data_IF_446542027712
#
_entry.id   IF_446542027712
#
_cell.length_a   1.000
_cell.length_b   1.000
_cell.length_c   1.000
_cell.angle_alpha   90.00
_cell.angle_beta   90.00
_cell.angle_gamma   90.00
#
_symmetry.space_group_name_H-M   'P 1'
#
loop_
_entity.id
_entity.type
_entity.pdbx_description
1 polymer ?
#
# COMPACT_ATOMS: atom_id res chain seq x y z
N UNK A 1 47.50 3.55 31.40
CA UNK A 1 46.10 4.80 31.66
C UNK A 1 45.67 4.91 30.41
N UNK A 2 44.38 4.60 30.01
CA UNK A 2 43.80 4.82 28.32
C UNK A 2 43.41 5.60 28.06
N UNK A 3 44.16 6.03 26.35
CA UNK A 3 44.04 7.02 25.66
C UNK A 3 42.25 8.26 25.45
N UNK A 4 42.39 9.46 25.35
CA UNK A 4 40.99 9.80 24.83
C UNK A 4 40.95 9.60 23.82
N UNK A 5 39.51 9.19 23.29
CA UNK A 5 39.61 9.59 21.94
C UNK A 5 38.24 10.31 22.13
N UNK A 6 37.60 10.84 21.37
CA UNK A 6 36.83 11.58 21.17
C UNK A 6 35.90 11.58 20.34
N UNK A 7 35.24 10.66 19.99
CA UNK A 7 34.24 10.14 19.25
C UNK A 7 32.68 10.49 19.63
N UNK A 8 32.23 12.00 19.06
CA UNK A 8 30.92 12.13 18.78
C UNK A 8 30.72 13.59 18.40
N UNK A 9 30.11 13.39 17.24
CA UNK A 9 29.55 15.08 16.12
C UNK A 9 29.21 14.50 15.13
N UNK A 10 28.02 13.96 14.83
CA UNK A 10 26.87 13.81 13.66
C UNK A 10 25.57 13.68 14.33
N UNK A 11 25.10 15.28 14.13
CA UNK A 11 24.07 15.79 14.61
C UNK A 11 23.13 15.44 13.74
N UNK A 12 22.07 13.91 14.26
CA UNK A 12 20.97 13.25 13.44
C UNK A 12 19.97 14.38 13.22
N UNK A 13 19.58 15.01 12.26
CA UNK A 13 18.43 15.74 11.66
C UNK A 13 17.33 14.31 11.89
N UNK A 14 16.88 14.72 12.86
CA UNK A 14 15.34 13.86 13.09
C UNK A 14 14.24 13.86 12.23
N UNK A 15 14.23 13.09 10.87
CA UNK A 15 12.91 13.35 10.09
C UNK A 15 12.10 11.91 10.78
N UNK A 16 11.85 12.15 12.07
CA UNK A 16 10.88 10.97 12.79
C UNK A 16 9.99 10.55 12.30
N UNK A 17 10.25 9.51 11.61
CA UNK A 17 9.31 8.10 10.96
C UNK A 17 7.96 8.56 11.90
N UNK A 18 6.59 8.86 11.85
CA UNK A 18 5.57 8.17 12.58
C UNK A 18 5.72 6.95 13.23
N UNK A 19 5.01 7.11 14.63
CA UNK A 19 5.41 5.75 15.52
C UNK A 19 4.85 4.69 14.60
N UNK A 20 5.64 3.49 14.12
CA UNK A 20 5.03 2.18 13.85
C UNK A 20 4.99 2.06 12.28
N UNK A 21 5.47 3.29 11.38
CA UNK A 21 5.25 3.17 9.65
C UNK A 21 6.92 2.25 9.45
N UNK A 22 7.00 1.39 8.25
CA UNK A 22 8.31 0.91 8.07
C UNK A 22 9.39 2.25 7.78
N UNK A 23 10.11 2.44 8.11
CA UNK A 23 11.00 3.16 8.60
C UNK A 23 11.59 4.03 6.79
N UNK A 24 12.18 2.88 6.25
CA UNK A 24 12.43 2.59 4.70
C UNK A 24 11.28 2.09 3.66
N UNK A 25 10.86 2.64 2.59
CA UNK A 25 9.90 1.55 1.54
C UNK A 25 10.92 1.50 0.57
N UNK A 26 11.18 0.30 -0.07
CA UNK A 26 11.84 0.06 -0.90
C UNK A 26 13.41 -0.22 -0.03
N UNK A 27 14.31 0.17 -1.54
CA UNK A 27 15.89 0.61 -1.01
C UNK A 27 15.64 1.89 -0.65
N UNK A 28 16.96 2.55 0.34
CA UNK A 28 17.20 3.69 0.70
C UNK A 28 18.06 3.89 0.67
N UNK A 29 18.73 5.14 0.14
CA UNK A 29 20.38 5.51 -0.60
C UNK A 29 21.27 6.01 0.47
N UNK A 30 22.62 5.82 0.83
CA UNK A 30 22.91 5.70 2.28
C UNK A 30 22.92 7.82 2.75
N UNK A 31 22.93 7.68 4.13
CA UNK A 31 22.30 9.40 4.29
C UNK A 31 21.29 9.63 3.82
N UNK A 32 20.57 9.18 3.50
CA UNK A 32 19.53 9.81 2.94
C UNK A 32 18.45 10.67 4.35
N UNK A 33 17.88 11.39 3.89
CA UNK A 33 17.04 12.50 4.68
C UNK A 33 15.96 12.95 4.65
N UNK A 34 15.66 12.92 3.09
CA UNK A 34 15.09 13.74 2.39
C UNK A 34 13.51 12.46 1.50
N UNK A 35 12.51 12.62 1.71
CA UNK A 35 11.53 11.46 1.37
C UNK A 35 11.39 12.15 -0.66
N UNK A 36 11.39 11.19 -0.91
CA UNK A 36 10.76 11.40 -2.49
C UNK A 36 10.10 10.53 -3.12
N UNK A 37 8.76 11.63 -3.53
CA UNK A 37 7.35 10.10 -3.23
C UNK A 37 7.05 9.75 -4.69
N UNK A 38 6.62 8.84 -4.66
CA UNK A 38 5.92 7.93 -5.32
C UNK A 38 4.99 7.68 -5.32
N UNK A 39 3.95 7.08 -6.51
CA UNK A 39 2.66 6.58 -6.55
C UNK A 39 2.20 5.14 -6.37
N UNK A 40 1.65 4.85 -5.37
CA UNK A 40 0.85 3.23 -5.55
C UNK A 40 -0.40 3.28 -5.57
N UNK A 41 -0.88 2.69 -6.92
CA UNK A 41 -2.18 2.20 -6.91
C UNK A 41 -2.77 1.42 -5.77
N UNK A 42 -3.94 1.75 -5.61
CA UNK A 42 -4.77 0.30 -4.76
C UNK A 42 -6.12 0.25 -5.26
N UNK A 43 -6.26 -1.17 -5.44
CA UNK A 43 -7.99 -0.89 -5.76
C UNK A 43 -8.58 -1.58 -4.41
N UNK A 44 -9.28 -1.40 -4.13
CA UNK A 44 -10.32 -1.89 -2.93
C UNK A 44 -11.75 -1.88 -3.26
N UNK A 45 -11.75 -3.21 -3.73
CA UNK A 45 -13.30 -4.07 -3.78
C UNK A 45 -14.04 -4.77 -2.22
N UNK A 46 -15.16 -5.17 -2.37
CA UNK A 46 -16.02 -5.44 -1.50
C UNK A 46 -14.98 -7.05 -1.00
N UNK A 47 -14.56 -7.67 -1.89
CA UNK A 47 -14.09 -8.98 -1.60
C UNK A 47 -12.66 -9.21 -1.41
N UNK A 48 -11.99 -7.80 -1.43
CA UNK A 48 -10.16 -7.54 -2.01
C UNK A 48 -9.64 -6.74 -1.97
N UNK A 49 -8.53 -6.48 -1.84
CA UNK A 49 -7.58 -5.34 -2.40
C UNK A 49 -6.43 -5.80 -3.25
N UNK A 50 -6.12 -5.17 -3.91
CA UNK A 50 -5.18 -5.33 -5.09
C UNK A 50 -4.29 -4.03 -5.07
N UNK A 51 -2.70 -3.80 -4.96
CA UNK A 51 -1.83 -3.59 -4.62
C UNK A 51 -1.17 -3.44 -6.44
N UNK A 52 -1.27 -2.04 -6.84
CA UNK A 52 -0.35 -2.30 -8.74
C UNK A 52 0.81 -3.26 -8.21
N UNK A 53 1.27 -4.41 -9.09
CA UNK A 53 1.84 -5.00 -9.59
C UNK A 53 2.03 -6.06 -8.77
N UNK A 54 0.58 -6.37 -7.50
CA UNK A 54 0.73 -7.51 -6.74
C UNK A 54 -0.69 -7.92 -7.02
N UNK A 55 -0.13 -9.45 -6.55
CA UNK A 55 -1.48 -10.67 -6.38
C UNK A 55 -2.74 -9.89 -5.51
N UNK A 56 -3.33 -10.24 -6.07
CA UNK A 56 -5.09 -10.03 -5.57
C UNK A 56 -4.96 -10.45 -3.69
N UNK A 57 -5.06 -9.27 -2.55
CA UNK A 57 -5.14 -9.96 -1.66
C UNK A 57 -7.11 -10.01 -0.75
N UNK A 58 -6.96 -11.50 -0.95
CA UNK A 58 -8.60 -11.73 -0.39
C UNK A 58 -9.01 -11.56 0.92
N UNK A 59 -10.28 -10.77 1.60
CA UNK A 59 -10.75 -10.16 2.61
C UNK A 59 -11.35 -11.13 3.52
N UNK A 60 -11.05 -12.52 2.91
CA UNK A 60 -11.50 -13.94 3.33
C UNK A 60 -10.90 -14.96 3.52
N UNK A 61 -10.49 -15.52 4.23
CA UNK A 61 -9.60 -16.82 4.50
C UNK A 61 -9.99 -17.95 3.40
N UNK A 62 -8.89 -18.96 3.24
CA UNK A 62 -9.59 -20.31 2.26
C UNK A 62 -10.63 -21.04 2.71
N UNK A 63 -11.21 -20.57 4.62
CA UNK A 63 -12.03 -21.38 5.06
C UNK A 63 -13.39 -20.71 5.04
N UNK A 64 -13.65 -19.56 4.06
CA UNK A 64 -14.58 -18.43 4.20
C UNK A 64 -15.18 -17.61 4.94
N UNK A 65 -14.21 -17.65 6.19
CA UNK A 65 -13.84 -16.56 7.61
C UNK A 65 -13.50 -15.37 7.05
N UNK A 66 -14.05 -14.02 7.43
CA UNK A 66 -13.01 -12.52 7.09
C UNK A 66 -11.75 -12.82 7.58
N UNK A 67 -10.90 -12.34 6.95
CA UNK A 67 -9.65 -11.80 7.32
C UNK A 67 -9.62 -10.80 8.31
N UNK A 68 -8.78 -11.19 9.31
CA UNK A 68 -8.51 -10.31 10.43
C UNK A 68 -7.86 -8.55 9.63
N UNK A 69 -8.85 -7.82 10.62
CA UNK A 69 -8.30 -6.58 9.93
C UNK A 69 -6.77 -6.17 10.14
N UNK A 70 -6.04 -6.46 10.94
CA UNK A 70 -4.18 -6.90 11.36
C UNK A 70 -3.65 -7.36 10.27
N UNK A 71 -4.38 -8.36 10.18
CA UNK A 71 -3.80 -9.06 8.76
C UNK A 71 -3.97 -8.54 7.28
N UNK A 72 -4.98 -7.77 6.94
CA UNK A 72 -5.59 -7.79 5.89
C UNK A 72 -4.43 -5.95 5.67
N UNK A 73 -4.00 -5.62 7.05
CA UNK A 73 -3.40 -3.96 6.99
C UNK A 73 -1.58 -4.33 6.85
N UNK A 74 -1.15 -5.68 7.17
CA UNK A 74 -0.28 -6.70 7.20
C UNK A 74 0.12 -6.81 5.48
N UNK A 75 -0.71 -7.44 4.90
CA UNK A 75 -0.54 -7.90 3.73
C UNK A 75 -0.65 -7.25 2.59
N UNK A 76 -1.58 -5.39 2.53
CA UNK A 76 -1.07 -4.13 1.99
C UNK A 76 0.23 -3.98 2.12
N UNK A 77 0.88 -3.56 3.52
CA UNK A 77 1.89 -3.11 3.89
C UNK A 77 2.91 -3.86 2.85
N UNK A 78 3.02 -5.25 2.86
CA UNK A 78 4.04 -5.83 2.05
C UNK A 78 3.82 -5.95 1.08
N UNK A 79 2.64 -5.60 0.55
CA UNK A 79 2.42 -5.26 -1.06
C UNK A 79 3.27 -3.83 -1.73
N UNK A 80 2.65 -3.15 -0.59
CA UNK A 80 3.05 -1.78 -1.15
C UNK A 80 4.71 -1.75 -1.09
N UNK A 81 5.57 -2.37 -0.06
CA UNK A 81 6.91 -2.09 0.35
C UNK A 81 7.30 -2.88 -1.02
N UNK A 82 6.57 -4.36 -1.49
CA UNK A 82 7.23 -5.09 -2.83
C UNK A 82 7.08 -3.98 -4.02
N UNK A 83 6.20 -3.36 -3.96
CA UNK A 83 5.92 -1.89 -4.84
C UNK A 83 6.95 -1.20 -5.16
N UNK A 84 7.79 -0.56 -3.87
CA UNK A 84 8.20 0.46 -3.63
C UNK A 84 9.98 -0.26 -4.21
N UNK A 85 9.73 -1.63 -3.78
CA UNK A 85 11.58 -1.97 -4.19
C UNK A 85 11.75 -2.54 -5.70
N UNK A 86 10.25 -2.37 -6.63
CA UNK A 86 10.64 -2.41 -7.72
C UNK A 86 11.48 -1.25 -8.37
N UNK A 87 11.02 -0.03 -7.45
CA UNK A 87 11.40 1.31 -7.88
C UNK A 87 13.10 1.12 -8.20
N UNK A 88 13.59 0.72 -7.76
CA UNK A 88 15.14 0.83 -7.57
C UNK A 88 15.47 1.48 -6.30
N UNK A 89 17.02 2.25 -7.17
CA UNK A 89 17.53 3.42 -6.04
C UNK A 89 16.73 4.29 -6.19
N UNK A 90 16.56 5.08 -5.08
CA UNK A 90 16.08 6.30 -5.10
C UNK A 90 17.42 7.16 -5.67
N UNK A 91 16.82 8.62 -6.02
CA UNK A 91 18.25 9.63 -5.92
C UNK A 91 18.68 9.91 -4.88
N UNK A 92 20.09 10.07 -5.23
CA UNK A 92 20.91 10.36 -4.03
C UNK A 92 20.57 11.32 -2.80
N UNK A 93 20.70 10.46 -1.44
CA UNK A 93 20.43 11.48 -0.29
C UNK A 93 18.61 11.42 -0.06
N UNK A 94 18.16 10.73 -1.24
CA UNK A 94 16.59 11.01 -1.11
C UNK A 94 16.37 8.89 -0.14
N UNK A 95 15.21 8.99 0.09
CA UNK A 95 14.78 7.95 0.28
C UNK A 95 13.21 7.39 -0.27
N UNK A 96 12.56 6.78 -0.77
CA UNK A 96 11.21 6.37 -1.04
C UNK A 96 10.32 6.66 -0.22
N UNK A 97 8.83 7.40 -0.80
CA UNK A 97 8.01 7.45 -0.19
C UNK A 97 6.73 6.75 -1.07
N UNK A 98 6.07 6.28 -0.54
CA UNK A 98 4.97 5.71 -1.31
C UNK A 98 3.62 6.89 -1.04
N UNK A 99 2.90 7.79 -2.10
CA UNK A 99 1.69 7.71 -1.98
C UNK A 99 0.64 7.14 -2.61
N UNK A 100 -0.29 7.11 -1.60
CA UNK A 100 -1.25 5.70 -1.94
C UNK A 100 -2.36 6.78 -2.50
N UNK A 101 -2.72 5.48 -3.82
CA UNK A 101 -3.76 6.20 -4.75
C UNK A 101 -5.31 4.97 -4.71
N UNK A 102 -6.08 5.13 -4.05
CA UNK A 102 -7.27 4.58 -3.77
C UNK A 102 -8.23 4.77 -4.93
N UNK A 103 -8.71 3.42 -5.41
CA UNK A 103 -9.72 3.14 -6.17
C UNK A 103 -10.67 2.58 -5.38
N UNK A 104 -11.92 2.71 -5.16
CA UNK A 104 -12.40 2.08 -4.14
C UNK A 104 -14.08 1.74 -5.20
N UNK A 105 -14.28 0.10 -5.05
CA UNK A 105 -15.31 0.02 -5.77
C UNK A 105 -16.54 -0.25 -5.25
N UNK A 106 -18.18 -0.57 -5.48
CA UNK A 106 -18.86 -1.06 -4.23
C UNK A 106 -18.67 -1.88 -3.10
N UNK A 107 -19.07 -1.69 -2.15
CA UNK A 107 -18.47 -2.44 -0.81
C UNK A 107 -17.09 -2.55 -0.40
N UNK A 108 -15.98 -1.85 -1.32
CA UNK A 108 -15.04 -1.73 -0.91
C UNK A 108 -14.39 -0.43 0.63
N UNK A 109 -15.67 0.50 0.67
CA UNK A 109 -15.48 1.43 1.59
C UNK A 109 -15.36 1.00 2.92
N UNK A 110 -15.43 -0.35 3.93
CA UNK A 110 -14.90 -0.49 4.97
C UNK A 110 -13.22 -0.66 4.99
N UNK A 111 -13.16 -1.24 3.82
CA UNK A 111 -11.97 -1.77 3.46
C UNK A 111 -10.32 -0.56 3.39
N UNK A 112 -11.25 0.10 2.41
CA UNK A 112 -10.15 1.84 2.39
C UNK A 112 -10.32 2.48 3.58
N UNK A 113 -11.60 2.90 4.74
CA UNK A 113 -11.04 3.21 5.50
C UNK A 113 -10.27 3.23 6.83
N UNK A 114 -10.47 1.59 7.04
CA UNK A 114 -9.86 1.01 7.49
C UNK A 114 -7.99 1.25 7.33
N UNK A 115 -7.20 1.16 5.75
CA UNK A 115 -6.25 1.12 5.15
C UNK A 115 -5.82 2.76 5.24
N UNK A 116 -6.51 3.71 4.80
CA UNK A 116 -6.60 5.00 4.88
C UNK A 116 -6.03 5.38 6.23
N UNK A 117 -6.77 5.40 7.11
CA UNK A 117 -6.40 5.27 8.59
C UNK A 117 -4.86 5.31 8.71
N UNK A 118 -4.59 4.28 8.58
CA UNK A 118 -3.20 3.34 8.58
C UNK A 118 -2.49 4.33 8.13
N UNK A 119 -2.43 4.45 6.81
CA UNK A 119 -1.77 4.98 5.99
C UNK A 119 -1.35 6.84 6.38
N UNK A 120 -2.54 7.53 6.75
CA UNK A 120 -2.76 8.68 7.30
C UNK A 120 -1.94 8.73 8.36
N UNK A 121 -2.35 7.79 8.71
CA UNK A 121 -1.48 7.73 10.45
C UNK A 121 0.66 8.40 10.19
N UNK A 122 0.49 7.47 9.31
CA UNK A 122 2.15 7.49 8.95
C UNK A 122 2.17 8.60 8.43
N UNK A 123 1.98 9.85 8.31
CA UNK A 123 1.78 10.95 7.76
C UNK A 123 1.86 10.75 5.45
N UNK A 124 1.75 9.42 5.51
CA UNK A 124 1.33 9.33 4.06
C UNK A 124 0.85 10.36 2.94
N UNK A 125 1.00 10.62 1.80
CA UNK A 125 0.29 11.22 1.04
C UNK A 125 -0.97 10.31 0.68
N UNK A 126 -1.86 10.61 0.65
CA UNK A 126 -3.02 9.44 0.09
C UNK A 126 -4.15 10.38 -0.51
N UNK A 127 -5.09 9.76 -1.27
CA UNK A 127 -6.06 10.53 -2.31
C UNK A 127 -6.99 8.94 -2.51
N UNK A 128 -8.29 9.00 -3.19
CA UNK A 128 -9.24 8.31 -3.18
C UNK A 128 -10.13 8.73 -4.17
N UNK A 129 -10.21 7.59 -5.58
CA UNK A 129 -11.33 7.96 -5.95
C UNK A 129 -12.66 6.98 -5.89
N UNK A 130 -13.86 6.89 -6.37
CA UNK A 130 -14.75 5.89 -5.60
C UNK A 130 -15.33 6.03 -7.13
N UNK A 131 -15.52 4.22 -7.55
CA UNK A 131 -15.98 4.07 -8.85
C UNK A 131 -17.54 3.47 -8.62
N UNK A 132 -18.26 4.09 -9.57
CA UNK A 132 -19.51 3.12 -9.73
C UNK A 132 -19.87 1.97 -10.93
N UNK A 133 -20.59 0.77 -10.12
CA UNK A 133 -20.58 -0.50 -10.44
C UNK A 133 -21.46 -0.29 -12.23
N UNK A 134 -20.35 -0.92 -13.14
CA UNK A 134 -20.27 -0.88 -14.73
C UNK A 134 -21.50 -1.79 -14.25
N UNK A 135 -22.79 -1.38 -14.86
CA UNK A 135 -23.75 -2.83 -15.18
C UNK A 135 -23.15 -3.83 -15.94
N UNK A 136 -22.88 -4.64 -15.97
CA UNK A 136 -21.86 -6.07 -16.19
C UNK A 136 -23.48 -6.65 -17.48
N UNK A 137 -23.26 -6.05 -18.86
CA UNK A 137 -24.12 -6.33 -19.96
C UNK A 137 -24.52 -7.67 -19.36
N UNK A 138 -25.61 -8.40 -19.63
CA UNK A 138 -25.93 -9.74 -19.29
C UNK A 138 -26.11 -10.53 -20.05
N UNK A 139 -24.93 -11.53 -20.17
CA UNK A 139 -24.77 -11.92 -21.30
C UNK A 139 -25.96 -12.57 -21.60
N UNK A 140 -26.54 -12.35 -22.91
CA UNK A 140 -27.91 -12.77 -23.46
C UNK A 140 -27.79 -14.29 -23.65
N UNK A 141 -28.42 -15.26 -22.70
CA UNK A 141 -28.03 -16.05 -23.37
C UNK A 141 -28.96 -16.52 -24.45
N UNK A 142 -29.03 -16.64 -25.63
CA UNK A 142 -29.34 -17.15 -26.90
C UNK A 142 -30.21 -18.76 -26.57
N UNK A 143 -31.57 -18.27 -26.27
CA UNK A 143 -32.33 -19.81 -26.09
C UNK A 143 -32.01 -20.42 -27.21
N UNK A 144 -31.40 -21.17 -28.16
CA UNK A 144 -31.84 -22.32 -29.14
C UNK A 144 -33.22 -23.12 -28.69
N UNK A 145 -33.99 -22.45 -29.48
CA UNK A 145 -35.30 -23.27 -29.49
C UNK A 145 -35.01 -24.92 -29.84
N UNK A 146 -35.76 -25.88 -29.35
CA UNK A 146 -35.19 -27.06 -30.50
C UNK A 146 -36.46 -27.34 -31.28
N UNK A 147 -35.89 -27.42 -32.24
CA UNK A 147 -36.36 -27.79 -34.26
C UNK A 147 -36.98 -29.15 -33.77
N UNK A 148 -38.37 -29.00 -34.59
CA UNK A 148 -39.13 -30.21 -34.53
C UNK A 148 -38.71 -31.48 -35.29
#
# INVERSE_FOLDING_TARGET
MGGASSNGGASRGSGRAADGAPRQWGVASLGATIGYERSVDVKVEQNGVTVVGQPRIDVTTKGGDFLPVEELKRKVIRAVQRTARTWGQPPARFYWVPAIRFTVSPGGTLHYERLNSLFRSWRLSTSVNYVLPTASEPKVRLIEEPSP
#
